data_IF_461618774747
#
_entry.id   IF_461618774747
#
_cell.length_a   1.000
_cell.length_b   1.000
_cell.length_c   1.000
_cell.angle_alpha   90.00
_cell.angle_beta   90.00
_cell.angle_gamma   90.00
#
_symmetry.space_group_name_H-M   'P 1'
#
loop_
_entity.id
_entity.type
_entity.pdbx_description
1 polymer ?
#
# COMPACT_ATOMS: atom_id res chain seq x y z
N UNK A 1 -13.83 -22.97 8.94
CA UNK A 1 -12.11 -23.27 9.13
C UNK A 1 -11.34 -23.24 7.61
N UNK A 2 -11.81 -23.92 6.48
CA UNK A 2 -10.71 -24.20 5.63
C UNK A 2 -11.29 -23.06 4.14
N UNK A 3 -12.38 -22.40 4.60
CA UNK A 3 -12.39 -21.57 3.56
C UNK A 3 -11.64 -19.67 3.84
N UNK A 4 -11.60 -19.62 5.62
CA UNK A 4 -10.72 -18.34 5.94
C UNK A 4 -8.96 -18.52 5.53
N UNK A 5 -9.04 -19.60 5.76
CA UNK A 5 -7.77 -19.96 5.70
C UNK A 5 -6.79 -20.15 4.05
N UNK A 6 -7.87 -20.12 2.97
CA UNK A 6 -7.61 -20.13 1.68
C UNK A 6 -7.97 -18.67 1.47
N UNK A 7 -8.27 -17.89 1.82
CA UNK A 7 -8.37 -16.49 1.92
C UNK A 7 -7.44 -15.97 2.11
N UNK A 8 -6.72 -16.23 3.38
CA UNK A 8 -5.34 -15.45 4.29
C UNK A 8 -4.22 -15.74 3.33
N UNK A 9 -3.99 -17.18 2.71
CA UNK A 9 -2.82 -17.36 2.06
C UNK A 9 -2.79 -17.04 0.65
N UNK A 10 -4.35 -17.25 -0.13
CA UNK A 10 -4.73 -16.27 -0.87
C UNK A 10 -4.20 -14.80 -1.20
N UNK A 11 -4.10 -13.90 -0.29
CA UNK A 11 -3.88 -12.63 0.06
C UNK A 11 -2.48 -12.27 0.38
N UNK A 12 -1.90 -13.07 1.48
CA UNK A 12 -0.81 -13.23 1.24
C UNK A 12 0.36 -13.67 -0.54
N UNK A 13 -0.63 -14.32 -0.93
CA UNK A 13 0.26 -14.67 -2.41
C UNK A 13 0.20 -13.82 -3.50
N UNK A 14 -1.07 -13.10 -3.57
CA UNK A 14 -1.27 -11.28 -4.41
C UNK A 14 0.20 -10.99 -3.82
N UNK A 15 0.37 -10.43 -2.50
CA UNK A 15 1.66 -9.78 -2.10
C UNK A 15 2.62 -10.28 -2.20
N UNK A 16 3.10 -11.44 -2.27
CA UNK A 16 4.27 -11.80 -2.81
C UNK A 16 4.44 -12.13 -3.96
N UNK A 17 3.35 -12.31 -4.87
CA UNK A 17 3.59 -11.87 -7.07
C UNK A 17 3.98 -10.59 -6.96
N UNK A 18 3.06 -9.36 -6.57
CA UNK A 18 3.34 -8.00 -6.42
C UNK A 18 5.01 -8.12 -6.36
N UNK A 19 5.51 -8.54 -4.90
CA UNK A 19 6.81 -8.15 -4.47
C UNK A 19 8.15 -8.87 -5.50
N UNK A 20 7.72 -10.26 -5.87
CA UNK A 20 8.63 -10.84 -7.20
C UNK A 20 8.62 -9.76 -8.36
N UNK A 21 7.30 -9.55 -8.79
CA UNK A 21 7.51 -8.89 -9.77
C UNK A 21 7.71 -7.18 -9.75
N UNK A 22 8.28 -6.84 -8.73
CA UNK A 22 8.27 -5.98 -8.24
C UNK A 22 10.15 -5.69 -8.22
N UNK A 23 10.60 -6.36 -7.96
CA UNK A 23 12.07 -6.84 -7.44
C UNK A 23 12.40 -6.67 -9.30
N UNK A 24 12.14 -7.54 -10.44
CA UNK A 24 12.46 -8.00 -11.31
C UNK A 24 12.20 -6.71 -12.24
N UNK A 25 11.35 -5.65 -12.20
CA UNK A 25 10.26 -4.95 -12.57
C UNK A 25 10.89 -3.44 -12.52
N UNK A 26 11.13 -2.85 -11.20
CA UNK A 26 11.00 -1.27 -10.81
C UNK A 26 12.55 -1.16 -10.74
N UNK A 27 12.82 0.39 -10.50
CA UNK A 27 14.38 0.21 -9.77
C UNK A 27 14.42 0.05 -8.61
N UNK A 28 15.93 -0.59 -8.49
CA UNK A 28 16.11 -0.87 -7.25
C UNK A 28 15.67 0.30 -5.52
N UNK A 29 15.83 1.80 -5.92
CA UNK A 29 15.20 2.59 -5.64
C UNK A 29 13.65 3.12 -5.54
N UNK A 30 13.39 2.42 -5.87
CA UNK A 30 11.67 2.62 -6.60
C UNK A 30 11.08 3.00 -5.50
N UNK A 31 10.02 3.68 -4.79
CA UNK A 31 9.31 3.91 -3.51
C UNK A 31 7.63 3.55 -3.86
N UNK A 32 7.24 2.48 -3.00
CA UNK A 32 5.60 2.25 -3.35
C UNK A 32 4.91 3.00 -2.60
N UNK A 33 3.55 3.79 -2.92
CA UNK A 33 2.44 4.10 -2.36
C UNK A 33 1.57 2.45 -1.99
N UNK A 34 1.65 2.17 -0.51
CA UNK A 34 0.94 0.87 -0.36
C UNK A 34 -0.36 1.19 0.44
N UNK A 35 -1.79 0.65 0.49
CA UNK A 35 -2.65 0.92 1.27
C UNK A 35 -1.70 0.95 2.98
N UNK A 36 -2.65 1.85 3.34
CA UNK A 36 -1.49 2.25 4.98
C UNK A 36 -2.02 1.42 6.06
N UNK A 37 -3.16 0.43 5.43
CA UNK A 37 -3.09 -0.70 6.52
C UNK A 37 -4.68 0.14 7.48
N UNK A 38 -4.76 -1.50 8.28
CA UNK A 38 -6.15 -1.67 9.29
C UNK A 38 -6.38 -0.04 9.92
N UNK A 39 -7.16 0.91 9.94
CA UNK A 39 -7.55 1.74 10.03
C UNK A 39 -8.22 1.62 11.65
N UNK A 40 -8.56 0.67 12.02
CA UNK A 40 -9.06 0.27 13.19
C UNK A 40 -7.88 0.83 14.76
N UNK A 41 -7.59 2.04 15.18
CA UNK A 41 -7.11 2.83 16.22
C UNK A 41 -7.69 4.14 16.44
N UNK A 42 -8.31 4.35 17.60
CA UNK A 42 -8.93 5.57 17.86
C UNK A 42 -10.06 5.98 17.21
N UNK A 43 -11.09 5.37 18.05
CA UNK A 43 -12.74 6.05 17.68
C UNK A 43 -13.35 6.09 16.40
N UNK A 44 -12.64 6.17 15.43
CA UNK A 44 -13.43 6.34 14.11
C UNK A 44 -14.48 4.88 13.65
N UNK A 45 -15.60 4.93 13.06
CA UNK A 45 -16.38 4.64 12.37
C UNK A 45 -15.29 3.99 11.08
N UNK A 46 -15.42 2.98 10.65
CA UNK A 46 -14.25 2.64 8.93
C UNK A 46 -15.49 3.34 7.99
N UNK A 47 -15.25 4.20 7.57
CA UNK A 47 -15.44 4.16 5.95
C UNK A 47 -15.80 3.04 5.43
N UNK A 48 -16.41 2.71 4.26
CA UNK A 48 -16.58 1.51 3.14
C UNK A 48 -15.20 2.00 2.26
N UNK A 49 -14.36 2.77 2.26
CA UNK A 49 -13.09 3.43 1.74
C UNK A 49 -12.18 2.84 2.47
N UNK A 50 -11.97 2.91 3.88
CA UNK A 50 -10.96 2.52 4.90
C UNK A 50 -11.09 1.29 4.71
N UNK A 51 -12.12 0.42 4.61
CA UNK A 51 -12.85 -1.08 4.68
C UNK A 51 -11.98 -1.61 3.81
N UNK A 52 -11.43 -1.30 2.15
CA UNK A 52 -11.43 -1.36 1.29
C UNK A 52 -9.78 -1.43 1.25
N UNK A 53 -9.31 -0.01 1.76
CA UNK A 53 -8.03 0.23 1.64
C UNK A 53 -7.11 -1.16 2.69
N UNK A 54 -8.10 -1.59 3.93
CA UNK A 54 -7.74 -2.05 4.96
C UNK A 54 -7.95 -3.82 4.39
N UNK A 55 -8.65 -3.71 3.64
CA UNK A 55 -8.82 -5.54 3.25
C UNK A 55 -7.44 -5.62 2.37
N UNK A 56 -7.07 -4.57 1.11
CA UNK A 56 -5.77 -4.47 0.37
C UNK A 56 -4.48 -4.84 0.86
N UNK A 57 -4.62 -4.29 1.95
CA UNK A 57 -3.31 -3.92 2.99
C UNK A 57 -2.69 -5.59 3.67
N UNK A 58 -3.93 -6.65 3.89
CA UNK A 58 -4.03 -7.78 4.06
C UNK A 58 -2.69 -8.73 3.75
N UNK A 59 -2.18 -9.46 4.21
CA UNK A 59 -0.63 -10.35 3.40
C UNK A 59 0.34 -9.21 2.65
N UNK A 60 -0.01 -7.71 3.10
CA UNK A 60 1.31 -6.71 3.07
C UNK A 60 2.56 -7.18 3.63
N UNK A 61 2.80 -7.55 4.55
CA UNK A 61 4.02 -7.98 5.22
C UNK A 61 5.26 -8.79 4.84
N UNK A 62 4.63 -9.75 3.57
CA UNK A 62 5.69 -10.22 2.95
C UNK A 62 6.71 -9.44 1.82
N UNK A 63 5.94 -8.20 1.15
CA UNK A 63 6.42 -7.41 0.05
C UNK A 63 7.71 -7.13 0.23
N UNK A 64 8.24 -5.89 1.39
CA UNK A 64 9.22 -5.88 1.89
C UNK A 64 10.29 -6.83 1.40
N UNK A 65 10.53 -8.08 1.68
CA UNK A 65 10.84 -8.88 1.53
C UNK A 65 11.29 -10.14 0.66
N UNK A 66 9.84 -9.88 -0.03
CA UNK A 66 10.36 -10.17 -1.99
C UNK A 66 10.46 -9.06 -2.59
N UNK A 67 10.23 -8.01 -2.84
CA UNK A 67 10.54 -6.65 -3.55
C UNK A 67 11.98 -5.88 -3.69
N UNK A 68 12.27 -6.16 -2.28
CA UNK A 68 13.60 -5.51 -1.93
C UNK A 68 13.57 -4.23 -2.48
N UNK A 69 12.15 -3.81 -2.02
CA UNK A 69 11.49 -2.60 -1.92
C UNK A 69 11.06 -1.55 -0.75
N UNK A 70 11.33 0.43 -0.76
CA UNK A 70 10.70 1.12 0.41
C UNK A 70 9.37 1.30 0.19
N UNK A 71 8.32 0.88 1.23
CA UNK A 71 6.87 1.48 1.16
C UNK A 71 7.22 3.20 1.62
N UNK A 72 6.25 3.85 1.04
CA UNK A 72 6.19 5.30 1.57
C UNK A 72 6.09 5.50 3.15
N UNK A 73 5.08 4.86 3.46
CA UNK A 73 4.68 4.71 4.86
C UNK A 73 3.77 3.64 4.99
N UNK A 74 3.67 3.17 6.13
CA UNK A 74 2.40 2.01 6.62
C UNK A 74 2.09 2.21 8.16
N UNK A 75 1.25 1.48 8.35
CA UNK A 75 0.82 1.16 10.20
C UNK A 75 2.17 0.25 10.52
N UNK A 76 2.35 -0.60 9.95
CA UNK A 76 3.87 -1.48 10.57
C UNK A 76 5.13 -0.74 10.93
N UNK A 77 4.94 -0.08 10.42
CA UNK A 77 6.48 1.22 10.26
C UNK A 77 6.51 2.03 11.26
N UNK A 78 5.24 2.47 11.80
CA UNK A 78 5.13 2.72 13.13
C UNK A 78 5.64 1.92 14.50
N UNK A 79 6.26 0.79 14.06
CA UNK A 79 7.04 -0.18 15.29
C UNK A 79 8.40 0.55 15.58
N UNK A 80 9.05 1.60 14.69
CA UNK A 80 10.12 2.15 14.60
C UNK A 80 10.34 3.16 15.58
N UNK A 81 9.04 3.67 15.95
CA UNK A 81 9.00 4.43 16.73
C UNK A 81 9.44 4.63 18.13
N UNK A 82 9.34 3.46 18.40
CA UNK A 82 10.00 2.74 19.82
C UNK A 82 11.56 2.60 20.04
N UNK A 83 12.22 2.93 18.67
CA UNK A 83 13.62 2.99 18.68
C UNK A 83 14.38 4.61 18.11
N UNK A 84 13.39 4.94 17.37
CA UNK A 84 13.76 6.43 16.86
C UNK A 84 12.38 7.40 17.29
N UNK A 85 12.04 8.08 18.65
CA UNK A 85 10.95 8.53 18.67
C UNK A 85 11.05 9.92 18.05
N UNK A 86 11.73 10.44 17.50
CA UNK A 86 11.61 11.75 16.66
C UNK A 86 10.98 11.30 15.37
N UNK A 87 11.03 10.61 15.31
CA UNK A 87 10.84 9.46 13.42
C UNK A 87 9.02 9.67 13.74
N UNK A 88 8.00 10.06 15.20
CA UNK A 88 7.10 9.57 15.25
C UNK A 88 6.15 11.23 14.06
N UNK A 89 6.69 11.98 14.37
CA UNK A 89 5.59 12.72 13.73
C UNK A 89 5.78 12.70 12.04
N UNK A 90 7.04 12.86 11.72
CA UNK A 90 7.14 11.73 10.30
C UNK A 90 6.10 10.20 9.95
N UNK A 91 6.21 9.83 10.61
CA UNK A 91 5.20 8.54 10.80
C UNK A 91 3.73 8.60 10.94
N UNK A 92 3.36 9.94 11.94
CA UNK A 92 1.91 9.85 12.09
C UNK A 92 1.69 10.73 11.10
N UNK A 93 2.23 11.92 10.89
CA UNK A 93 1.48 12.92 9.44
C UNK A 93 1.17 12.26 8.15
N UNK A 94 2.58 11.51 7.33
CA UNK A 94 2.40 10.83 6.63
C UNK A 94 1.25 9.70 6.15
N UNK A 95 0.75 8.83 7.58
CA UNK A 95 -0.09 8.07 8.02
C UNK A 95 -1.31 8.42 7.13
N UNK A 96 -1.59 9.57 8.16
CA UNK A 96 -3.15 10.44 8.48
C UNK A 96 -3.41 11.24 7.22
N UNK A 97 -2.39 11.61 6.24
CA UNK A 97 -2.21 12.30 5.02
C UNK A 97 -2.75 11.17 4.29
N UNK A 98 -2.27 9.63 3.85
CA UNK A 98 -2.41 8.82 2.96
C UNK A 98 -3.85 8.35 3.27
N UNK A 99 -4.46 8.49 4.85
CA UNK A 99 -5.33 7.49 4.97
C UNK A 99 -6.86 8.29 4.56
N UNK A 100 -6.16 10.19 4.27
CA UNK A 100 -7.21 11.22 3.82
C UNK A 100 -7.18 11.00 2.52
N UNK A 101 -6.63 10.19 1.75
CA UNK A 101 -7.04 9.96 0.54
C UNK A 101 -8.21 8.73 -0.33
N UNK A 102 -8.94 9.97 -0.95
CA UNK A 102 -10.52 9.93 -1.28
C UNK A 102 -10.15 8.28 -1.77
N UNK A 103 -9.45 8.65 -3.31
CA UNK A 103 -9.85 7.87 -4.00
C UNK A 103 -8.21 7.57 -4.96
N UNK A 104 -7.90 6.42 -6.24
CA UNK A 104 -6.99 6.12 -6.96
C UNK A 104 -5.95 7.99 -7.18
N UNK A 105 -6.92 8.68 -7.81
CA UNK A 105 -6.70 10.19 -8.43
C UNK A 105 -5.60 10.90 -7.09
N UNK A 106 -6.39 10.95 -6.03
CA UNK A 106 -5.44 11.10 -5.02
C UNK A 106 -4.48 10.37 -4.26
N UNK A 107 -4.44 9.44 -4.69
CA UNK A 107 -3.02 8.97 -4.00
C UNK A 107 -1.99 8.90 -5.20
N UNK A 108 -2.36 8.87 -6.77
CA UNK A 108 -1.40 9.17 -7.39
C UNK A 108 -0.76 10.70 -7.25
N UNK A 109 -1.65 11.83 -7.20
CA UNK A 109 -1.47 13.07 -7.18
C UNK A 109 -0.68 13.14 -5.76
N UNK A 110 -0.93 12.57 -5.02
CA UNK A 110 -0.12 12.73 -4.04
C UNK A 110 1.37 11.92 -4.33
N UNK A 111 1.23 10.68 -4.57
CA UNK A 111 2.51 9.81 -4.82
C UNK A 111 3.51 10.96 -5.74
N UNK A 112 3.03 11.88 -6.71
CA UNK A 112 3.69 12.36 -7.77
C UNK A 112 4.24 13.44 -7.06
N UNK A 113 3.56 14.36 -5.66
CA UNK A 113 4.26 15.02 -5.00
C UNK A 113 5.11 15.05 -3.99
N UNK A 114 5.50 13.99 -3.58
CA UNK A 114 6.49 12.86 -2.83
C UNK A 114 7.13 12.17 -3.71
N UNK A 115 7.73 12.24 -4.81
CA UNK A 115 8.49 11.67 -5.52
C UNK A 115 8.77 10.14 -5.71
N UNK A 116 7.29 9.51 -5.18
CA UNK A 116 7.14 7.81 -5.07
C UNK A 116 6.90 7.29 -6.80
N UNK A 117 7.42 6.01 -7.28
CA UNK A 117 7.41 5.30 -8.39
C UNK A 117 6.59 4.99 -8.60
N UNK A 118 5.42 4.80 -7.52
CA UNK A 118 4.69 3.49 -7.63
C UNK A 118 3.10 3.50 -6.41
N UNK A 119 1.91 3.10 -7.13
CA UNK A 119 0.62 3.37 -6.18
C UNK A 119 0.29 1.91 -6.16
N UNK A 120 0.06 0.96 -5.31
CA UNK A 120 -0.68 -0.35 -5.19
C UNK A 120 -1.91 0.24 -4.83
N UNK A 121 -3.18 -0.21 -5.50
CA UNK A 121 -4.84 -0.15 -4.96
C UNK A 121 -5.19 -1.27 -5.90
N UNK A 122 -6.72 -1.13 -5.61
CA UNK A 122 -7.56 -2.00 -5.99
C UNK A 122 -7.54 -1.87 -7.36
N UNK A 123 -7.84 -2.55 -8.49
CA UNK A 123 -8.24 -2.90 -10.12
C UNK A 123 -9.59 -1.80 -10.09
N UNK A 124 -9.57 -0.88 -10.45
CA UNK A 124 -10.32 0.34 -10.86
C UNK A 124 -10.85 -0.44 -12.10
N UNK A 125 -12.08 -0.69 -12.91
CA UNK A 125 -12.25 -0.91 -14.05
C UNK A 125 -12.90 -0.45 -15.26
N UNK A 126 -13.33 1.06 -14.62
CA UNK A 126 -14.46 1.64 -15.83
C UNK A 126 -13.65 3.23 -15.66
N UNK A 127 -12.96 3.97 -14.93
CA UNK A 127 -12.79 5.37 -14.83
C UNK A 127 -11.47 5.46 -14.42
N UNK A 128 -10.11 5.49 -15.24
CA UNK A 128 -8.74 5.22 -14.78
C UNK A 128 -7.77 5.19 -15.12
N UNK A 129 -6.55 5.55 -15.16
CA UNK A 129 -5.29 4.67 -15.96
C UNK A 129 -5.33 3.15 -15.83
N UNK A 130 -4.81 2.53 -16.91
CA UNK A 130 -4.31 1.18 -17.14
C UNK A 130 -3.39 0.42 -16.24
N UNK A 131 -3.47 -0.24 -14.80
CA UNK A 131 -2.71 -0.73 -14.36
C UNK A 131 -1.30 -1.08 -14.51
N UNK A 132 -0.11 -0.64 -14.51
CA UNK A 132 1.09 -1.23 -14.60
C UNK A 132 1.13 -3.26 -14.85
N UNK A 133 0.63 -3.48 -13.82
CA UNK A 133 0.40 -4.61 -13.30
C UNK A 133 -0.72 -5.27 -12.52
N UNK A 134 -1.29 -6.26 -12.56
CA UNK A 134 -1.72 -7.13 -11.73
C UNK A 134 -1.92 -8.30 -11.18
N UNK A 135 -1.76 -8.63 -9.53
CA UNK A 135 -2.12 -9.48 -8.78
C UNK A 135 -3.11 -9.76 -7.76
N UNK A 136 -4.63 -10.70 -8.92
CA UNK A 136 -5.59 -10.91 -8.03
C UNK A 136 -6.28 -9.84 -7.55
N UNK A 137 -6.34 -8.97 -6.94
CA UNK A 137 -6.68 -7.90 -5.76
C UNK A 137 -5.96 -6.77 -6.35
N UNK A 138 -5.02 -6.81 -6.19
CA UNK A 138 -3.94 -6.27 -6.31
C UNK A 138 -3.44 -5.29 -7.71
N UNK A 139 -3.43 -3.49 -7.82
CA UNK A 139 -3.09 -3.38 -9.23
C UNK A 139 -1.92 -2.35 -8.85
N UNK A 140 -0.81 -2.39 -9.77
CA UNK A 140 0.19 -1.14 -9.35
C UNK A 140 -0.16 -0.87 -10.37
N UNK A 141 -0.12 0.87 -10.31
CA UNK A 141 0.25 1.86 -11.25
C UNK A 141 1.34 2.98 -10.98
N UNK A 142 1.76 3.30 -12.56
CA UNK A 142 2.78 4.30 -12.42
C UNK A 142 2.46 5.66 -12.43
N UNK A 143 3.31 6.44 -11.16
CA UNK A 143 2.95 7.49 -10.95
C UNK A 143 3.50 8.64 -12.00
N UNK A 144 2.54 9.71 -12.81
CA UNK A 144 2.99 10.20 -13.31
C UNK A 144 4.13 11.39 -13.32
N UNK A 145 5.03 11.37 -14.07
CA UNK A 145 6.14 12.83 -13.78
C UNK A 145 7.24 12.36 -13.00
N UNK A 146 7.63 11.31 -12.77
CA UNK A 146 8.46 9.95 -12.30
C UNK A 146 9.21 9.32 -13.27
#
# INVERSE_FOLDING_TARGET
AVTWERTVVARRDDWQALGEWARANTPERAKFLVPPGASRGLGSVASARSAEQDRLFEGFSVFAYFSHRQDWVSRPAGAAVMWAPAYYWTWHTRLAEVQGLADLADRLRYAARHGLSYVVDGCVRDVGPAPRARFGRLCVYDVPGT
#
